data_IF_713115953745
#
_entry.id   IF_713115953745
#
_cell.length_a   1.000
_cell.length_b   1.000
_cell.length_c   1.000
_cell.angle_alpha   90.00
_cell.angle_beta   90.00
_cell.angle_gamma   90.00
#
_symmetry.space_group_name_H-M   'P 1'
#
loop_
_entity.id
_entity.type
_entity.pdbx_description
1 polymer ?
#
# COMPACT_ATOMS: atom_id res chain seq x y z
N UNK A 1 -10.56 3.27 12.70
CA UNK A 1 -9.36 2.70 12.83
C UNK A 1 -8.09 3.65 13.00
N UNK A 2 -7.95 4.84 12.48
CA UNK A 2 -6.94 5.56 12.66
C UNK A 2 -6.75 6.33 13.70
N UNK A 3 -7.53 6.47 14.83
CA UNK A 3 -7.24 6.77 16.39
C UNK A 3 -6.73 5.56 17.19
N UNK A 4 -7.27 4.12 16.70
CA UNK A 4 -6.55 3.14 17.00
C UNK A 4 -5.11 3.17 16.76
N UNK A 5 -4.84 3.65 15.89
CA UNK A 5 -3.21 3.43 15.12
C UNK A 5 -2.98 4.74 15.41
N UNK A 6 -3.08 5.50 15.59
CA UNK A 6 -2.69 6.93 16.06
C UNK A 6 -2.07 6.54 17.74
N UNK A 7 -3.22 6.05 18.74
CA UNK A 7 -2.93 5.30 20.18
C UNK A 7 -1.87 4.01 20.30
N UNK A 8 -1.75 3.65 19.16
CA UNK A 8 -0.91 2.21 19.17
C UNK A 8 0.83 2.78 19.20
N UNK A 9 0.68 3.75 18.06
CA UNK A 9 2.44 4.76 17.83
C UNK A 9 2.05 5.61 19.22
N UNK A 10 1.73 6.30 19.77
CA UNK A 10 1.80 6.79 21.28
C UNK A 10 2.28 5.94 22.56
N UNK A 11 1.32 4.94 22.20
CA UNK A 11 1.83 3.77 23.64
C UNK A 11 3.88 3.30 22.58
N UNK A 12 3.89 3.37 21.73
CA UNK A 12 5.16 3.22 20.78
C UNK A 12 6.47 3.85 21.52
N UNK A 13 5.69 5.37 20.74
CA UNK A 13 7.04 6.38 21.44
C UNK A 13 7.14 6.62 22.93
N UNK A 14 5.69 6.07 23.68
CA UNK A 14 6.50 5.85 25.42
C UNK A 14 7.32 4.88 25.68
N UNK A 15 7.37 3.47 25.27
CA UNK A 15 7.79 2.05 25.53
C UNK A 15 9.46 2.45 25.13
N UNK A 16 8.87 3.17 24.10
CA UNK A 16 10.38 3.83 23.38
C UNK A 16 11.39 4.64 24.11
N UNK A 17 11.05 5.70 25.04
CA UNK A 17 11.29 6.45 25.22
C UNK A 17 11.22 7.58 24.39
N UNK A 18 11.09 7.69 23.38
CA UNK A 18 11.19 8.85 22.34
C UNK A 18 10.06 10.03 21.90
N UNK A 19 9.13 10.07 22.57
CA UNK A 19 8.10 11.36 22.65
C UNK A 19 9.00 12.33 22.92
N UNK A 20 10.07 12.52 23.20
CA UNK A 20 10.58 14.02 23.07
C UNK A 20 11.76 13.86 22.29
N UNK A 21 12.14 13.46 21.57
CA UNK A 21 12.43 13.06 20.17
C UNK A 21 12.07 14.43 18.88
N UNK A 22 10.81 14.77 19.17
CA UNK A 22 10.59 15.58 18.59
C UNK A 22 9.72 15.03 17.34
N UNK A 23 9.55 15.53 16.04
CA UNK A 23 8.91 15.36 14.92
C UNK A 23 9.28 14.33 14.14
N UNK A 24 8.75 13.18 14.09
CA UNK A 24 9.10 11.90 13.59
C UNK A 24 8.69 11.57 12.64
N UNK A 25 9.95 11.18 11.53
CA UNK A 25 9.62 10.40 10.10
C UNK A 25 8.69 8.98 10.28
N UNK A 26 7.59 8.84 9.36
CA UNK A 26 7.09 7.67 9.25
C UNK A 26 6.65 7.57 7.83
N UNK A 27 7.34 6.52 7.66
CA UNK A 27 6.91 5.67 6.38
C UNK A 27 5.61 4.64 7.01
N UNK A 28 4.57 4.95 6.03
CA UNK A 28 3.51 4.14 5.97
C UNK A 28 3.00 2.99 5.10
N UNK A 29 3.45 2.01 5.92
CA UNK A 29 2.92 0.81 4.83
C UNK A 29 1.54 0.53 4.95
N UNK A 30 1.01 0.63 4.06
CA UNK A 30 -0.56 0.58 3.86
C UNK A 30 -1.15 0.27 2.53
N UNK A 31 -1.09 -1.55 3.02
CA UNK A 31 -1.18 -2.72 1.72
C UNK A 31 -2.91 -2.98 1.74
N UNK A 32 -2.85 -1.71 0.89
CA UNK A 32 -4.47 -1.80 0.58
C UNK A 32 -4.25 -1.11 -1.16
N UNK A 33 -4.99 -1.41 -2.03
CA UNK A 33 -5.09 -0.95 -3.38
C UNK A 33 -5.31 0.47 -3.12
N UNK A 34 -4.54 1.19 -3.48
CA UNK A 34 -4.51 2.98 -3.06
C UNK A 34 -3.88 3.54 -4.73
N UNK A 35 -4.98 4.52 -5.02
CA UNK A 35 -4.64 5.31 -5.91
C UNK A 35 -3.43 5.87 -5.41
N UNK A 36 -2.31 6.51 -5.76
CA UNK A 36 -0.77 7.38 -4.73
C UNK A 36 -0.95 8.57 -6.22
N UNK A 37 -1.55 9.62 -5.20
CA UNK A 37 -1.17 11.30 -6.16
C UNK A 37 0.23 12.00 -6.41
N UNK A 38 0.77 11.45 -4.99
CA UNK A 38 2.50 11.38 -4.59
C UNK A 38 2.76 10.47 -3.49
N UNK A 39 4.10 10.89 -2.74
CA UNK A 39 4.66 10.10 -1.91
C UNK A 39 3.79 10.39 -0.31
N UNK A 40 3.10 11.19 -0.43
CA UNK A 40 2.20 11.73 0.50
C UNK A 40 1.30 11.93 0.69
N UNK A 41 0.60 10.92 -0.35
CA UNK A 41 -0.82 11.02 -0.37
C UNK A 41 -1.50 9.83 -1.62
N UNK A 42 -2.22 8.73 -0.71
CA UNK A 42 -2.98 7.84 -1.01
C UNK A 42 -4.03 7.32 -0.88
N UNK A 43 -5.29 8.24 -1.96
CA UNK A 43 -6.21 7.32 -1.75
C UNK A 43 -6.47 6.09 -1.75
N UNK A 44 -7.91 5.50 -0.86
CA UNK A 44 -8.11 4.03 -0.72
C UNK A 44 -8.98 3.96 -1.74
N UNK A 45 -8.95 2.98 -2.64
CA UNK A 45 -9.26 2.69 -4.29
C UNK A 45 -10.68 1.42 -3.50
N UNK A 46 -10.36 0.52 -2.73
CA UNK A 46 -11.44 -0.46 -2.27
C UNK A 46 -11.17 -1.41 -0.98
N UNK A 47 -11.42 -1.70 0.01
CA UNK A 47 -11.03 -2.80 0.81
C UNK A 47 -10.62 -3.86 0.42
N UNK A 48 -9.76 -4.96 0.95
CA UNK A 48 -9.78 -5.91 0.60
C UNK A 48 -9.56 -6.74 1.73
N UNK A 49 -8.85 -8.19 1.89
CA UNK A 49 -8.15 -9.30 3.45
C UNK A 49 -9.29 -8.61 4.01
N UNK A 50 -10.77 -8.93 4.25
CA UNK A 50 -11.65 -8.94 4.99
C UNK A 50 -11.93 -7.46 5.47
N UNK A 51 -11.40 -6.53 5.54
CA UNK A 51 -11.52 -5.20 5.95
C UNK A 51 -12.67 -4.32 5.45
N UNK A 52 -13.34 -3.45 6.08
CA UNK A 52 -14.81 -2.85 5.55
C UNK A 52 -14.94 -1.54 6.75
N UNK A 53 -13.55 -0.83 6.65
CA UNK A 53 -13.84 0.28 7.62
C UNK A 53 -14.93 1.25 7.03
N UNK A 54 -15.66 1.94 7.37
CA UNK A 54 -16.68 3.11 6.92
C UNK A 54 -15.63 4.31 6.67
N UNK A 55 -16.06 5.28 5.53
CA UNK A 55 -15.60 6.12 5.45
C UNK A 55 -14.48 6.42 5.67
N UNK A 56 -13.77 5.62 4.50
CA UNK A 56 -11.91 5.51 3.94
C UNK A 56 -11.61 5.38 3.10
N UNK A 57 -12.79 4.51 2.16
CA UNK A 57 -12.67 4.89 0.30
C UNK A 57 -12.46 5.59 -0.11
N UNK A 58 -11.95 6.42 -1.41
CA UNK A 58 -11.78 7.18 -2.14
C UNK A 58 -11.17 8.89 -1.02
N UNK A 59 -10.76 7.92 0.17
CA UNK A 59 -10.32 9.15 0.95
C UNK A 59 -8.61 8.83 1.09
N UNK A 60 -7.71 10.52 1.16
CA UNK A 60 -6.89 10.05 1.36
C UNK A 60 -5.87 9.70 2.73
N UNK A 61 -5.20 8.56 3.00
CA UNK A 61 -4.90 7.81 4.50
C UNK A 61 -3.55 8.63 4.73
N UNK A 62 -3.44 9.33 4.54
CA UNK A 62 -2.15 9.80 5.04
C UNK A 62 -2.66 11.42 5.87
N UNK A 63 -3.86 12.08 5.24
CA UNK A 63 -4.87 12.85 5.76
C UNK A 63 -5.02 12.34 7.15
N UNK A 64 -6.15 11.05 6.77
CA UNK A 64 -6.84 10.17 8.06
C UNK A 64 -5.70 10.13 9.49
N UNK A 65 -4.38 9.53 8.66
CA UNK A 65 -3.31 9.38 10.03
C UNK A 65 -3.59 10.60 10.38
N UNK A 66 -2.88 11.85 9.46
CA UNK A 66 -2.20 13.00 10.61
C UNK A 66 -3.29 13.65 11.45
N UNK A 67 -4.68 13.56 10.91
CA UNK A 67 -5.56 14.46 11.86
C UNK A 67 -6.08 13.48 13.03
N UNK A 68 -5.55 12.09 12.68
CA UNK A 68 -5.91 11.20 14.40
C UNK A 68 -4.25 11.47 15.59
N UNK A 69 -3.38 11.74 14.66
CA UNK A 69 -1.89 11.93 15.53
C UNK A 69 -2.60 13.61 16.09
N UNK A 70 -2.94 14.39 15.25
CA UNK A 70 -3.29 16.01 15.88
C UNK A 70 -4.26 15.74 16.79
N UNK A 71 -5.30 14.53 16.75
CA UNK A 71 -6.48 14.57 17.58
C UNK A 71 -5.92 14.35 18.98
N UNK A 72 -4.87 13.70 18.77
CA UNK A 72 -4.06 13.09 20.61
C UNK A 72 -3.21 14.33 21.24
N UNK A 73 -2.40 15.01 20.31
CA UNK A 73 -1.81 16.27 20.94
C UNK A 73 -0.58 15.74 22.04
N UNK A 74 -0.23 14.54 21.90
CA UNK A 74 1.02 13.95 22.89
C UNK A 74 1.70 13.70 21.79
N UNK A 75 1.62 13.34 20.60
CA UNK A 75 2.63 12.75 19.45
C UNK A 75 2.72 13.88 18.47
N UNK A 76 3.75 14.02 17.56
CA UNK A 76 4.04 14.67 16.37
C UNK A 76 4.47 13.69 15.48
N UNK A 77 4.26 13.26 14.22
CA UNK A 77 4.60 12.00 13.15
C UNK A 77 4.81 12.80 11.97
N UNK A 78 5.80 12.99 11.30
CA UNK A 78 5.79 13.52 9.89
C UNK A 78 5.42 12.50 9.15
N UNK A 79 4.46 11.80 8.23
CA UNK A 79 4.21 11.27 7.25
C UNK A 79 4.92 11.31 5.90
N UNK A 80 6.16 10.64 5.50
CA UNK A 80 6.89 11.13 4.59
C UNK A 80 7.11 10.23 3.49
N UNK A 81 6.53 9.13 3.27
CA UNK A 81 5.83 8.19 2.50
C UNK A 81 4.68 7.17 2.64
N UNK A 82 4.26 6.91 2.15
CA UNK A 82 2.93 5.71 2.01
C UNK A 82 3.10 4.87 0.84
N UNK A 83 3.19 3.55 0.81
CA UNK A 83 3.86 2.95 0.12
C UNK A 83 2.95 1.19 0.56
N UNK A 84 2.91 0.53 -0.86
CA UNK A 84 2.43 -0.64 -0.78
C UNK A 84 3.10 -1.66 0.74
N UNK A 85 2.79 -2.93 1.21
CA UNK A 85 3.44 -4.11 1.48
C UNK A 85 4.64 -4.37 0.83
N UNK A 86 4.95 -5.00 -0.63
CA UNK A 86 5.63 -5.64 -1.76
C UNK A 86 6.66 -4.64 -1.81
N UNK A 87 6.25 -3.10 -1.97
CA UNK A 87 7.37 -2.15 -2.33
C UNK A 87 7.75 -2.01 -0.72
N UNK A 88 7.59 -1.99 0.04
CA UNK A 88 8.34 -1.98 1.48
C UNK A 88 9.05 -3.22 1.46
N UNK A 89 9.22 -4.27 1.22
CA UNK A 89 9.33 -5.68 0.94
C UNK A 89 11.06 -5.34 0.38
N UNK A 90 10.63 -5.31 -1.43
CA UNK A 90 11.40 -5.06 -2.25
C UNK A 90 12.32 -4.10 -1.82
N UNK A 91 11.80 -2.52 -1.30
CA UNK A 91 13.16 -1.54 -0.55
C UNK A 91 14.15 -2.59 0.25
N UNK A 92 13.63 -2.65 1.33
CA UNK A 92 14.41 -3.20 2.54
C UNK A 92 15.04 -4.46 2.26
N UNK A 93 14.73 -5.10 1.20
CA UNK A 93 15.83 -6.28 0.27
C UNK A 93 16.80 -5.59 -0.30
N UNK A 94 16.49 -4.51 -0.84
CA UNK A 94 17.54 -3.93 -2.08
C UNK A 94 18.29 -2.99 -1.38
N UNK A 95 18.08 -2.57 -0.19
CA UNK A 95 18.87 -1.91 0.48
C UNK A 95 19.88 -2.70 1.16
N UNK A 96 20.18 -4.25 1.07
CA UNK A 96 21.17 -4.78 1.35
C UNK A 96 21.98 -5.45 -0.26
N UNK A 97 21.08 -5.84 -1.01
CA UNK A 97 20.93 -6.64 -1.87
C UNK A 97 20.69 -5.79 -3.19
N UNK A 98 21.21 -5.09 -3.98
CA UNK A 98 21.07 -4.21 -4.76
C UNK A 98 20.93 -4.88 -6.06
N UNK A 99 20.98 -5.99 -6.52
CA UNK A 99 20.03 -6.59 -7.36
C UNK A 99 18.82 -7.17 -7.29
N UNK A 100 18.23 -6.60 -6.01
CA UNK A 100 16.76 -6.99 -5.62
C UNK A 100 15.81 -6.31 -7.06
N UNK A 101 14.96 -6.86 -7.73
CA UNK A 101 14.14 -6.17 -8.29
C UNK A 101 12.79 -6.57 -8.58
N UNK A 102 12.23 -7.35 -7.28
CA UNK A 102 10.59 -8.03 -7.80
C UNK A 102 10.72 -8.25 -5.93
N UNK A 103 9.83 -7.32 -5.47
CA UNK A 103 9.13 -8.12 -4.09
C UNK A 103 7.48 -8.52 -4.51
N UNK A 104 7.56 -9.86 -3.16
CA UNK A 104 6.68 -10.61 -3.81
C UNK A 104 5.96 -10.86 -2.23
N UNK A 105 4.88 -11.03 -2.04
CA UNK A 105 3.92 -11.13 -0.77
C UNK A 105 3.17 -12.42 -0.92
N UNK A 106 3.18 -13.48 -0.09
CA UNK A 106 2.47 -14.87 0.02
C UNK A 106 1.98 -15.33 1.56
N UNK A 107 1.05 -14.26 1.38
CA UNK A 107 0.92 -14.58 3.00
C UNK A 107 -1.08 -14.65 2.87
N UNK A 108 -2.13 -13.71 3.92
CA UNK A 108 -3.21 -13.54 3.59
C UNK A 108 -3.80 -13.01 2.64
N UNK A 109 -2.77 -12.60 1.97
CA UNK A 109 -3.22 -12.06 0.44
C UNK A 109 -1.90 -12.46 0.11
N UNK A 110 -1.96 -12.84 -2.06
CA UNK A 110 -0.78 -12.57 -2.68
C UNK A 110 -0.76 -11.13 -3.39
N UNK A 111 0.38 -10.98 -3.67
CA UNK A 111 1.05 -9.62 -4.37
C UNK A 111 1.83 -9.57 -4.62
N UNK A 112 2.08 -9.19 -5.63
CA UNK A 112 4.00 -8.08 -6.09
C UNK A 112 4.40 -6.99 -6.92
N UNK A 113 5.21 -6.35 -6.69
CA UNK A 113 6.12 -5.17 -7.40
C UNK A 113 7.34 -5.70 -7.86
N UNK A 114 7.46 -4.64 -9.08
CA UNK A 114 8.93 -4.82 -9.23
C UNK A 114 9.57 -3.71 -10.34
N UNK A 115 10.19 -3.61 -10.21
CA UNK A 115 11.15 -2.24 -11.30
C UNK A 115 11.03 -2.13 -11.95
N UNK A 116 10.16 -1.11 -12.84
CA UNK A 116 10.06 -1.04 -14.40
C UNK A 116 10.25 0.52 -15.15
N UNK A 117 10.68 0.07 -16.28
CA UNK A 117 11.53 1.49 -16.94
C UNK A 117 9.71 2.36 -17.35
N UNK A 118 10.37 3.91 -17.18
CA UNK A 118 9.42 4.51 -17.22
C UNK A 118 8.58 4.60 -18.42
N UNK A 119 9.23 4.51 -19.67
CA UNK A 119 9.28 4.09 -20.87
C UNK A 119 8.00 2.84 -21.22
N UNK A 120 7.65 2.33 -20.59
CA UNK A 120 7.38 1.30 -20.65
C UNK A 120 5.63 1.66 -20.00
N UNK A 121 5.32 2.60 -18.74
CA UNK A 121 4.46 3.13 -18.38
C UNK A 121 3.63 3.43 -19.26
N UNK A 122 2.84 3.50 -19.85
CA UNK A 122 1.83 4.49 -20.95
C UNK A 122 0.98 5.20 -20.68
N UNK A 123 0.24 4.83 -19.17
CA UNK A 123 -0.58 5.51 -18.31
C UNK A 123 0.00 7.07 -17.61
N UNK A 124 1.09 7.00 -17.58
CA UNK A 124 1.87 7.98 -17.11
C UNK A 124 2.34 9.11 -18.18
N UNK A 125 2.84 8.86 -19.72
CA UNK A 125 3.50 9.59 -20.19
C UNK A 125 3.37 10.67 -20.36
N UNK A 126 2.21 11.31 -19.90
CA UNK A 126 1.80 12.75 -20.16
C UNK A 126 2.27 13.45 -19.16
N UNK A 127 3.11 12.96 -18.09
CA UNK A 127 3.51 13.15 -16.77
C UNK A 127 5.33 13.25 -17.24
N UNK A 128 5.55 13.16 -18.42
CA UNK A 128 7.22 13.37 -19.24
C UNK A 128 8.27 13.60 -18.18
N UNK A 129 7.82 12.27 -17.50
CA UNK A 129 8.83 12.40 -16.07
C UNK A 129 10.28 11.34 -16.81
N UNK A 130 10.28 11.26 -17.65
CA UNK A 130 11.75 10.89 -18.92
C UNK A 130 12.50 12.10 -18.83
N UNK A 131 12.16 13.36 -18.43
CA UNK A 131 12.56 14.75 -18.69
C UNK A 131 13.18 14.85 -17.16
N UNK A 132 12.66 14.68 -15.76
CA UNK A 132 12.78 15.20 -15.02
C UNK A 132 14.23 14.93 -14.50
N UNK A 133 15.03 14.17 -14.87
CA UNK A 133 16.89 14.50 -14.01
C UNK A 133 16.43 13.05 -13.14
N UNK A 134 15.49 12.38 -12.88
CA UNK A 134 15.71 11.38 -12.17
C UNK A 134 15.84 9.91 -12.16
N UNK A 135 15.76 9.03 -12.06
CA UNK A 135 16.58 7.78 -13.22
C UNK A 135 15.18 7.14 -13.47
N UNK A 136 15.38 6.39 -14.45
CA UNK A 136 14.20 5.88 -16.31
C UNK A 136 13.68 4.31 -15.20
N UNK A 137 13.28 4.63 -13.70
CA UNK A 137 12.73 3.29 -13.46
C UNK A 137 11.43 3.99 -12.20
N UNK A 138 10.86 3.42 -12.39
CA UNK A 138 10.02 2.99 -11.21
C UNK A 138 9.24 2.10 -10.42
N UNK A 139 8.84 1.91 -9.49
CA UNK A 139 8.69 0.32 -8.97
C UNK A 139 6.89 0.33 -9.19
N UNK A 140 6.47 -0.65 -9.55
CA UNK A 140 5.29 -0.67 -9.92
C UNK A 140 4.23 -2.03 -9.06
N UNK A 141 3.57 -1.21 -8.04
CA UNK A 141 2.59 -2.22 -7.41
C UNK A 141 1.60 -2.86 -8.29
N UNK A 142 1.38 -4.22 -8.51
CA UNK A 142 1.18 -4.78 -9.41
C UNK A 142 -0.47 -4.59 -9.03
N UNK A 143 -0.43 -5.30 -7.77
CA UNK A 143 -1.81 -5.49 -6.94
C UNK A 143 -2.64 -6.63 -7.76
N UNK A 144 -1.81 -8.18 -8.03
CA UNK A 144 -1.99 -8.85 -8.74
C UNK A 144 -2.89 -9.62 -8.53
N UNK A 145 -3.24 -9.70 -7.32
CA UNK A 145 -4.43 -10.09 -7.00
C UNK A 145 -5.91 -10.15 -7.12
N UNK A 146 -5.90 -9.11 -8.18
CA UNK A 146 -7.29 -8.75 -8.70
C UNK A 146 -6.81 -9.82 -10.24
N UNK A 147 -5.73 -10.45 -10.41
CA UNK A 147 -5.80 -10.77 -11.85
C UNK A 147 -6.85 -12.24 -11.94
N UNK A 148 -7.35 -12.24 -12.89
CA UNK A 148 -9.05 -13.46 -13.21
C UNK A 148 -10.28 -13.05 -12.82
N UNK A 149 -10.13 -11.69 -12.09
CA UNK A 149 -11.38 -10.99 -11.93
C UNK A 149 -12.46 -10.97 -13.15
N UNK A 150 -11.67 -10.55 -14.18
CA UNK A 150 -12.53 -10.60 -15.94
C UNK A 150 -13.08 -11.71 -16.70
N UNK A 151 -12.70 -12.74 -15.87
CA UNK A 151 -12.90 -14.24 -16.53
C UNK A 151 -11.34 -15.09 -17.37
N UNK A 152 -10.77 -14.04 -17.23
CA UNK A 152 -9.03 -14.74 -17.89
C UNK A 152 -8.62 -15.85 -17.65
N UNK A 153 -8.94 -16.22 -15.85
CA UNK A 153 -8.70 -17.55 -14.85
C UNK A 153 -9.47 -18.63 -15.54
N UNK A 154 -10.82 -18.71 -15.82
CA UNK A 154 -12.14 -19.53 -15.76
C UNK A 154 -11.94 -20.88 -16.31
N UNK A 155 -11.06 -20.95 -17.23
CA UNK A 155 -10.73 -22.55 -17.79
C UNK A 155 -10.36 -23.17 -16.65
N UNK A 156 -9.50 -22.61 -15.62
CA UNK A 156 -8.42 -23.30 -14.44
C UNK A 156 -9.56 -23.30 -13.06
N UNK A 157 -10.21 -22.82 -12.94
CA UNK A 157 -11.38 -22.69 -11.62
C UNK A 157 -12.48 -24.00 -11.92
N UNK A 158 -12.12 -24.23 -10.44
CA UNK A 158 -12.93 -25.21 -10.22
C UNK A 158 -14.14 -25.25 -9.53
N UNK A 159 -15.20 -26.44 -8.86
CA UNK A 159 -16.52 -26.10 -8.76
C UNK A 159 -15.69 -25.38 -6.58
N UNK A 160 -14.75 -25.82 -6.24
CA UNK A 160 -14.31 -25.22 -5.10
C UNK A 160 -13.92 -23.91 -5.07
N UNK A 161 -13.39 -23.11 -5.71
CA UNK A 161 -13.27 -22.08 -6.08
C UNK A 161 -14.28 -21.28 -6.09
N UNK A 162 -14.79 -21.72 -6.59
CA UNK A 162 -16.60 -20.67 -6.82
C UNK A 162 -17.35 -20.62 -5.71
N UNK A 163 -17.14 -22.41 -5.29
CA UNK A 163 -18.09 -22.25 -3.71
C UNK A 163 -17.11 -21.33 -2.94
N UNK A 164 -16.27 -20.88 -2.83
CA UNK A 164 -15.23 -20.15 -1.75
C UNK A 164 -15.53 -18.60 -2.41
N UNK A 165 -15.26 -18.72 -3.09
CA UNK A 165 -15.81 -17.08 -4.46
C UNK A 165 -17.16 -16.66 -3.22
N UNK A 166 -18.46 -17.07 -4.02
CA UNK A 166 -19.58 -16.61 -3.46
C UNK A 166 -19.99 -16.84 -2.18
N UNK A 167 -18.87 -17.23 -1.30
CA UNK A 167 -19.10 -17.31 -0.07
C UNK A 167 -17.88 -15.95 1.26
N UNK A 168 -17.07 -15.45 0.21
CA UNK A 168 -16.40 -14.43 0.66
C UNK A 168 -17.16 -13.02 0.94
N UNK A 169 -16.99 -12.31 1.61
CA UNK A 169 -17.51 -10.52 1.59
C UNK A 169 -17.12 -9.81 0.31
N UNK A 170 -16.32 -10.36 -0.86
CA UNK A 170 -16.57 -9.78 -2.19
C UNK A 170 -16.52 -10.83 -3.11
N UNK A 171 -17.58 -11.02 -3.40
CA UNK A 171 -17.66 -12.23 -4.91
C UNK A 171 -17.38 -11.80 -5.51
N UNK A 172 -16.57 -12.42 -6.42
CA UNK A 172 -16.02 -12.06 -7.68
C UNK A 172 -14.74 -11.39 -8.20
N UNK A 173 -14.61 -11.14 -7.00
CA UNK A 173 -13.15 -10.29 -6.44
C UNK A 173 -12.03 -11.07 -5.71
N UNK A 174 -10.83 -10.96 -6.29
CA UNK A 174 -9.55 -11.21 -5.21
C UNK A 174 -9.31 -12.71 -5.22
N UNK A 175 -9.72 -13.95 -6.13
CA UNK A 175 -9.40 -15.48 -5.80
C UNK A 175 -8.26 -15.68 -5.89
#
# INVERSE_FOLDING_TARGET
MFDHIAECMARFMEEKDIKQAGKLPLGFTFSFPCRQEGLTCAKLINWTKGFSASNVEDKDVVTLLREACQRRKDIDIDVVAVLNDTVGTLMACAFKENTCQIGVIVGTGSNACYMEKIANCDKIKDLHLEEDGMPDEMIINTEWGAFGDDGALEFVRTCFDREVDEKTINPGKQL
#
